data_IF_987597111441
#
_entry.id   IF_987597111441
#
_cell.length_a   1.000
_cell.length_b   1.000
_cell.length_c   1.000
_cell.angle_alpha   90.00
_cell.angle_beta   90.00
_cell.angle_gamma   90.00
#
_symmetry.space_group_name_H-M   'P 1'
#
loop_
_entity.id
_entity.type
_entity.pdbx_description
1 polymer ?
#
# COMPACT_ATOMS: atom_id res chain seq x y z
N UNK A 1 -3.84 -0.33 21.99
CA UNK A 1 -2.38 -0.97 21.62
C UNK A 1 -2.59 -2.66 21.83
N UNK A 2 -2.99 -3.42 22.67
CA UNK A 2 -3.40 -4.26 23.15
C UNK A 2 -4.05 -5.15 21.59
N UNK A 3 -5.27 -4.72 21.69
CA UNK A 3 -6.16 -5.22 20.72
C UNK A 3 -5.98 -5.12 19.52
N UNK A 4 -4.70 -3.98 19.23
CA UNK A 4 -4.52 -3.65 17.61
C UNK A 4 -3.35 -4.72 17.42
N UNK A 5 -2.80 -4.94 18.35
CA UNK A 5 -1.58 -6.12 17.77
C UNK A 5 -1.76 -7.71 18.02
N UNK A 6 -2.99 -8.20 18.39
CA UNK A 6 -3.69 -9.05 18.48
C UNK A 6 -4.96 -8.87 17.19
N UNK A 7 -5.05 -8.31 15.97
CA UNK A 7 -5.12 -8.04 15.05
C UNK A 7 -3.97 -8.44 14.18
N UNK A 8 -3.19 -7.74 14.48
CA UNK A 8 -2.01 -7.92 13.45
C UNK A 8 -1.25 -9.26 13.61
N UNK A 9 -1.37 -9.93 14.33
CA UNK A 9 -1.20 -11.48 15.10
C UNK A 9 -1.85 -12.25 14.09
N UNK A 10 -3.30 -12.17 14.29
CA UNK A 10 -4.36 -13.00 13.92
C UNK A 10 -4.36 -12.91 12.46
N UNK A 11 -4.18 -12.22 11.96
CA UNK A 11 -3.90 -11.73 10.10
C UNK A 11 -2.38 -11.88 9.88
N UNK A 12 -1.35 -12.48 10.21
CA UNK A 12 0.25 -12.83 10.01
C UNK A 12 -0.52 -14.61 10.25
N UNK A 13 -1.52 -14.92 11.25
CA UNK A 13 -2.03 -15.90 11.01
C UNK A 13 -2.88 -16.66 9.99
N UNK A 14 -3.52 -16.12 9.81
CA UNK A 14 -4.30 -16.01 8.59
C UNK A 14 -3.91 -16.36 7.02
N UNK A 15 -2.60 -16.93 6.97
CA UNK A 15 -2.01 -17.05 5.64
C UNK A 15 -2.55 -17.73 4.45
N UNK A 16 -3.92 -18.46 4.41
CA UNK A 16 -4.50 -19.06 3.37
C UNK A 16 -5.30 -18.25 2.35
N UNK A 17 -5.72 -16.80 2.40
CA UNK A 17 -6.79 -16.25 2.10
C UNK A 17 -5.56 -15.22 0.64
N UNK A 18 -5.48 -15.68 -0.32
CA UNK A 18 -4.78 -14.82 -1.74
C UNK A 18 -5.15 -13.73 -1.94
N UNK A 19 -6.58 -13.71 -2.09
CA UNK A 19 -7.28 -12.18 -2.11
C UNK A 19 -8.22 -11.78 -0.78
N UNK A 20 -8.09 -10.30 -0.84
CA UNK A 20 -8.84 -9.92 0.27
C UNK A 20 -9.76 -8.62 -0.08
N UNK A 21 -11.05 -7.79 0.07
CA UNK A 21 -11.35 -6.76 0.05
C UNK A 21 -10.26 -6.23 0.16
N UNK A 22 -10.21 -4.55 -0.84
CA UNK A 22 -9.19 -3.40 -0.76
C UNK A 22 -9.79 -3.00 1.05
N UNK A 23 -10.93 -2.41 1.41
CA UNK A 23 -11.23 -2.24 2.60
C UNK A 23 -10.80 -3.34 3.72
N UNK A 24 -10.15 -4.68 3.64
CA UNK A 24 -9.45 -5.09 4.23
C UNK A 24 -7.86 -5.06 4.72
N UNK A 25 -7.39 -4.50 3.33
CA UNK A 25 -5.67 -4.00 3.39
C UNK A 25 -5.77 -2.41 4.09
N UNK A 26 -7.19 -1.64 3.79
CA UNK A 26 -7.00 -0.03 3.95
C UNK A 26 -7.56 -0.34 5.92
N UNK A 27 -8.09 -0.98 6.36
CA UNK A 27 -8.39 -1.37 7.83
C UNK A 27 -7.28 -1.32 8.13
N UNK A 28 -6.64 -2.51 7.86
CA UNK A 28 -5.00 -2.65 8.32
C UNK A 28 -3.84 -1.73 8.41
N UNK A 29 -3.86 -0.97 7.50
CA UNK A 29 -3.23 0.37 7.25
C UNK A 29 -3.44 1.27 8.54
N UNK A 30 -4.91 1.68 8.83
CA UNK A 30 -5.09 2.30 9.88
C UNK A 30 -5.09 2.01 10.79
N UNK A 31 -5.11 0.51 11.03
CA UNK A 31 -3.97 0.11 12.45
C UNK A 31 -2.67 -0.04 12.39
N UNK A 32 -1.66 0.03 11.35
CA UNK A 32 -0.53 0.41 11.58
C UNK A 32 -0.15 2.01 11.96
N UNK A 33 -1.11 2.75 11.20
CA UNK A 33 -0.89 4.18 11.22
C UNK A 33 -0.87 4.71 12.46
N UNK A 34 -2.23 4.13 13.19
CA UNK A 34 -2.72 4.50 14.37
C UNK A 34 -1.46 4.36 15.68
N UNK A 35 -0.79 2.89 15.38
CA UNK A 35 0.60 3.01 15.90
C UNK A 35 1.79 3.69 15.74
N UNK A 36 1.96 4.10 14.13
CA UNK A 36 2.87 5.01 14.07
C UNK A 36 2.81 6.14 14.48
N UNK A 37 1.64 6.80 14.34
CA UNK A 37 1.27 7.89 14.88
C UNK A 37 1.67 8.24 16.24
N UNK A 38 1.40 7.07 17.16
CA UNK A 38 2.14 7.34 18.54
C UNK A 38 3.25 7.30 18.62
N UNK A 39 4.52 6.76 17.86
CA UNK A 39 5.43 6.94 17.58
C UNK A 39 6.04 7.82 17.53
N UNK A 40 5.53 8.60 16.11
CA UNK A 40 6.30 9.50 15.59
C UNK A 40 5.83 10.90 16.35
N UNK A 41 4.41 10.97 17.09
CA UNK A 41 3.75 12.13 16.93
C UNK A 41 3.00 12.53 16.76
N UNK A 42 1.48 13.16 17.06
CA UNK A 42 0.69 12.99 16.19
C UNK A 42 0.59 14.45 15.47
N UNK A 43 1.68 15.32 15.61
CA UNK A 43 1.24 16.35 14.64
C UNK A 43 2.55 16.49 14.23
N UNK A 44 3.31 15.27 13.90
CA UNK A 44 4.44 14.71 12.94
C UNK A 44 4.33 13.94 11.38
N UNK A 45 2.60 13.42 11.74
CA UNK A 45 2.45 12.29 10.74
C UNK A 45 0.62 12.74 10.02
N UNK A 46 0.50 13.54 8.94
CA UNK A 46 -0.92 13.77 8.60
C UNK A 46 -1.14 12.81 6.93
N UNK A 47 -2.65 11.90 7.18
CA UNK A 47 -2.47 10.95 6.70
C UNK A 47 -4.11 11.55 5.60
N UNK A 48 -4.26 11.72 4.38
CA UNK A 48 -4.86 12.03 3.71
C UNK A 48 -6.08 11.03 3.04
N UNK A 49 -6.70 11.07 2.84
CA UNK A 49 -7.39 9.65 2.06
C UNK A 49 -8.63 10.05 1.36
N UNK A 50 -8.95 9.81 0.22
CA UNK A 50 -10.05 10.09 -0.73
C UNK A 50 -10.04 8.33 -1.79
N UNK A 51 -10.92 7.92 -0.72
CA UNK A 51 -11.67 6.47 -1.36
C UNK A 51 -12.69 6.90 -1.96
N UNK A 52 -12.54 5.87 -3.18
CA UNK A 52 -14.09 5.67 -4.20
C UNK A 52 -14.62 4.62 -3.27
N UNK A 53 -16.06 4.62 -2.80
CA UNK A 53 -16.64 3.41 -2.06
C UNK A 53 -16.90 2.51 -2.82
N UNK A 54 -17.10 2.62 -4.06
CA UNK A 54 -17.16 1.52 -4.95
C UNK A 54 -15.84 0.38 -5.23
N UNK A 55 -14.57 1.01 -4.88
CA UNK A 55 -13.56 0.27 -5.04
C UNK A 55 -13.17 -0.68 -3.84
N UNK A 56 -14.41 -0.45 -2.14
CA UNK A 56 -13.96 -0.83 -1.38
C UNK A 56 -13.95 -2.42 -1.52
N UNK A 57 -14.63 -3.06 -2.16
CA UNK A 57 -15.50 -4.96 -1.96
C UNK A 57 -14.58 -5.61 -2.90
N UNK A 58 -13.52 -4.63 -4.32
CA UNK A 58 -12.66 -4.93 -5.02
C UNK A 58 -11.57 -5.83 -4.66
N UNK A 59 -11.51 -7.22 -5.18
CA UNK A 59 -10.66 -7.95 -4.30
C UNK A 59 -8.98 -7.97 -4.71
N UNK A 60 -8.26 -7.62 -3.94
CA UNK A 60 -6.70 -7.66 -4.51
C UNK A 60 -6.13 -8.45 -3.40
N UNK A 61 -4.72 -8.90 -3.87
CA UNK A 61 -3.63 -9.71 -3.40
C UNK A 61 -4.00 -9.16 -1.61
N UNK A 62 -3.66 -9.46 -0.71
CA UNK A 62 -3.33 -9.51 0.84
C UNK A 62 -1.70 -8.68 0.66
N UNK A 63 -1.41 -8.13 1.51
CA UNK A 63 -0.40 -7.68 1.49
C UNK A 63 0.61 -7.10 0.55
N UNK A 64 -0.55 -6.21 -0.46
CA UNK A 64 0.04 -5.17 -1.27
C UNK A 64 0.02 -3.48 -0.78
N UNK A 65 -0.59 -3.54 -0.19
CA UNK A 65 -0.36 -2.17 0.56
C UNK A 65 0.29 -1.68 1.49
N UNK A 66 0.73 -2.95 2.46
CA UNK A 66 1.14 -2.73 3.45
C UNK A 66 2.90 -2.47 3.14
N UNK A 67 3.48 -2.67 2.38
CA UNK A 67 5.01 -2.56 2.26
C UNK A 67 4.99 -1.42 1.67
N UNK A 68 4.18 -0.98 1.00
CA UNK A 68 4.17 0.06 0.05
C UNK A 68 4.41 1.70 1.20
N UNK A 69 3.27 1.32 2.52
CA UNK A 69 3.02 2.40 3.51
C UNK A 69 4.02 2.36 4.14
N UNK A 70 4.69 1.07 4.77
CA UNK A 70 5.64 0.89 5.54
C UNK A 70 7.11 1.73 4.79
N UNK A 71 7.32 1.33 3.53
CA UNK A 71 8.37 2.25 3.03
C UNK A 71 8.13 3.80 2.86
N UNK A 72 7.00 4.32 2.93
CA UNK A 72 6.65 5.63 3.06
C UNK A 72 7.01 5.67 4.40
N UNK A 73 6.87 5.32 5.64
CA UNK A 73 6.98 5.73 6.55
C UNK A 73 8.32 5.48 6.97
N UNK A 74 8.82 4.52 6.81
CA UNK A 74 10.36 4.39 7.20
C UNK A 74 11.69 4.60 6.14
N UNK A 75 11.42 4.76 4.97
CA UNK A 75 12.75 5.51 3.87
C UNK A 75 11.93 6.79 3.54
N UNK A 76 10.87 7.71 3.24
CA UNK A 76 10.40 8.82 3.06
C UNK A 76 10.09 9.50 4.08
N UNK A 77 9.38 9.35 5.30
CA UNK A 77 9.12 10.37 5.94
C UNK A 77 10.30 10.15 7.87
N UNK A 78 10.63 9.21 8.04
CA UNK A 78 11.33 8.53 9.19
C UNK A 78 12.67 9.58 9.07
N UNK A 79 13.66 10.46 7.73
CA UNK A 79 14.63 10.87 8.39
C UNK A 79 14.11 12.30 7.67
N UNK A 80 13.09 12.53 7.73
CA UNK A 80 12.66 14.26 7.88
C UNK A 80 11.96 14.65 9.19
N UNK A 81 12.78 15.45 9.55
CA UNK A 81 12.83 16.51 10.99
C UNK A 81 11.49 17.21 10.77
N UNK A 82 10.73 17.57 9.88
CA UNK A 82 9.32 18.27 9.29
C UNK A 82 8.50 17.05 9.02
N UNK A 83 7.24 17.12 9.96
CA UNK A 83 6.31 15.88 9.88
C UNK A 83 5.85 15.58 8.33
N UNK A 84 5.50 14.25 8.03
CA UNK A 84 5.30 13.68 6.61
C UNK A 84 3.69 14.07 6.72
N UNK A 85 3.30 14.11 5.19
CA UNK A 85 2.22 13.35 4.71
C UNK A 85 1.73 12.17 3.86
N UNK A 86 1.13 11.56 4.55
CA UNK A 86 0.75 10.43 3.18
C UNK A 86 -0.38 10.67 2.82
N UNK A 87 -1.32 11.04 1.22
CA UNK A 87 -2.07 10.66 0.85
C UNK A 87 -2.63 9.24 0.39
N UNK A 88 -3.36 8.60 -0.13
CA UNK A 88 -3.89 7.80 -0.35
C UNK A 88 -5.25 7.45 -1.28
N UNK A 89 -5.63 7.28 -2.87
CA UNK A 89 -6.14 7.48 -3.09
C UNK A 89 -6.58 6.55 -4.04
N UNK A 90 -7.86 6.20 -4.27
CA UNK A 90 -8.28 5.34 -5.08
C UNK A 90 -9.70 5.36 -5.70
N UNK A 91 -9.70 4.52 -7.00
CA UNK A 91 -10.45 4.92 -7.89
C UNK A 91 -10.79 3.44 -9.16
N UNK A 92 -11.80 3.62 -9.01
CA UNK A 92 -12.72 2.60 -10.77
C UNK A 92 -12.29 3.98 -11.72
N UNK A 93 -11.18 3.00 -12.58
CA UNK A 93 -11.65 3.81 -14.22
C UNK A 93 -11.50 1.99 -15.09
N UNK A 94 -12.51 2.17 -15.92
CA UNK A 94 -12.95 1.26 -17.11
C UNK A 94 -13.01 -0.08 -16.50
N UNK A 95 -13.03 -0.08 -15.40
CA UNK A 95 -13.21 -1.80 -14.81
C UNK A 95 -11.54 -2.43 -14.19
N UNK A 96 -11.10 -0.95 -13.78
CA UNK A 96 -9.42 -1.83 -13.39
C UNK A 96 -10.09 -0.53 -11.86
N UNK A 97 -9.34 -0.99 -11.05
CA UNK A 97 -8.99 -0.41 -9.85
C UNK A 97 -7.64 0.22 -9.78
N UNK A 98 -7.58 1.73 -9.96
CA UNK A 98 -6.43 2.41 -9.47
C UNK A 98 -6.37 2.96 -8.27
N UNK A 99 -5.02 2.18 -7.39
CA UNK A 99 -4.96 2.73 -5.93
C UNK A 99 -3.66 3.64 -6.44
N UNK A 100 -3.40 4.68 -5.20
CA UNK A 100 -1.96 5.33 -5.24
C UNK A 100 -1.82 5.85 -3.89
N UNK A 101 -0.38 5.39 -3.69
CA UNK A 101 0.23 6.30 -2.69
C UNK A 101 1.17 6.96 -2.39
N UNK A 102 0.84 8.27 -1.80
CA UNK A 102 1.82 9.63 -2.15
C UNK A 102 2.34 10.13 -1.03
N UNK A 103 3.97 10.12 -1.03
CA UNK A 103 4.60 10.80 0.37
C UNK A 103 5.04 11.75 -0.20
N UNK A 104 5.21 12.78 1.00
CA UNK A 104 6.17 13.99 0.82
C UNK A 104 7.37 13.94 1.08
N UNK A 105 7.76 12.98 1.49
CA UNK A 105 9.33 12.42 2.18
C UNK A 105 10.62 12.69 1.11
N UNK A 106 11.69 12.30 1.54
CA UNK A 106 12.66 12.71 0.91
C UNK A 106 13.04 12.39 -0.23
N UNK A 107 11.91 11.28 -1.10
CA UNK A 107 12.09 10.68 -2.27
C UNK A 107 13.11 10.32 -2.74
N UNK A 108 13.14 9.44 -3.73
CA UNK A 108 14.23 8.63 -3.68
C UNK A 108 15.63 8.89 -4.51
N UNK A 109 16.67 8.67 -3.90
CA UNK A 109 17.78 9.06 -4.30
C UNK A 109 18.37 8.88 -5.92
N UNK A 110 18.57 9.53 -6.70
CA UNK A 110 18.92 9.55 -8.33
C UNK A 110 19.66 8.19 -8.43
N UNK A 111 20.90 7.98 -7.45
CA UNK A 111 21.30 6.63 -7.99
C UNK A 111 20.51 5.33 -7.79
N UNK A 112 19.65 5.40 -6.74
CA UNK A 112 18.88 4.23 -6.62
C UNK A 112 17.74 4.19 -7.19
N UNK A 113 17.42 5.05 -8.48
CA UNK A 113 16.31 4.67 -9.28
C UNK A 113 16.74 3.77 -10.34
N UNK A 114 17.82 3.67 -10.68
CA UNK A 114 17.64 2.07 -11.44
C UNK A 114 17.44 0.69 -10.85
N UNK A 115 17.75 0.69 -9.42
CA UNK A 115 17.20 -0.61 -9.15
C UNK A 115 16.18 -0.62 -7.41
N UNK A 116 15.15 0.42 -8.13
CA UNK A 116 13.94 0.45 -6.63
C UNK A 116 13.66 -1.04 -6.71
N UNK A 117 13.21 -1.34 -7.71
CA UNK A 117 12.77 -2.21 -8.08
C UNK A 117 13.48 -3.97 -7.78
N UNK A 118 14.70 -3.65 -7.59
CA UNK A 118 15.89 -5.15 -7.32
C UNK A 118 16.32 -4.82 -5.65
N UNK A 119 16.62 -3.80 -5.38
CA UNK A 119 17.05 -3.51 -3.87
C UNK A 119 16.12 -3.24 -2.89
N UNK A 120 14.94 -2.92 -3.26
CA UNK A 120 13.38 -2.47 -2.42
C UNK A 120 12.85 -3.72 -2.32
N UNK A 121 13.23 -4.69 -0.84
CA UNK A 121 12.56 -5.51 -1.19
C UNK A 121 11.16 -5.85 -1.04
N UNK A 122 10.67 -4.87 -0.39
CA UNK A 122 9.07 -5.02 -0.04
C UNK A 122 8.30 -4.36 -1.43
N UNK A 123 8.94 -3.49 -2.58
CA UNK A 123 8.31 -3.03 -3.68
C UNK A 123 8.86 -4.46 -4.88
N UNK A 124 9.79 -5.36 -4.96
CA UNK A 124 10.22 -6.27 -5.86
C UNK A 124 9.11 -7.73 -5.19
N UNK A 125 8.82 -7.65 -3.99
CA UNK A 125 7.47 -8.50 -3.24
C UNK A 125 6.61 -8.21 -3.66
N UNK A 126 6.33 -6.67 -4.07
CA UNK A 126 4.27 -6.33 -4.54
C UNK A 126 4.35 -6.52 -6.20
N UNK A 127 5.53 -6.32 -6.56
CA UNK A 127 5.78 -6.29 -7.92
C UNK A 127 5.79 -7.85 -8.40
N UNK A 128 6.78 -8.41 -7.83
CA UNK A 128 6.68 -10.66 -8.21
C UNK A 128 5.17 -11.23 -8.07
N UNK A 129 4.36 -10.04 -6.87
CA UNK A 129 2.79 -10.94 -6.08
C UNK A 129 1.96 -10.43 -7.40
N UNK A 130 2.06 -9.45 -7.88
CA UNK A 130 1.05 -8.50 -8.91
C UNK A 130 1.22 -9.65 -10.43
N UNK A 131 2.86 -9.65 -10.62
CA UNK A 131 2.90 -10.61 -12.06
C UNK A 131 2.25 -11.99 -11.80
N UNK A 132 2.61 -12.55 -10.49
CA UNK A 132 2.11 -13.96 -10.64
C UNK A 132 0.60 -14.36 -10.29
N UNK A 133 0.04 -12.64 -10.32
CA UNK A 133 -1.93 -12.55 -9.98
C UNK A 133 -2.36 -12.84 -11.14
N UNK A 134 -2.03 -11.74 -11.80
CA UNK A 134 -2.34 -10.87 -12.94
C UNK A 134 -1.49 -11.23 -14.41
N UNK A 135 -0.53 -11.16 -14.11
CA UNK A 135 0.22 -11.96 -15.33
C UNK A 135 0.99 -10.57 -15.78
N UNK A 136 0.92 -9.90 -16.90
CA UNK A 136 1.21 -9.03 -17.40
C UNK A 136 -0.10 -7.96 -17.57
N UNK A 137 -1.30 -8.03 -16.31
CA UNK A 137 -2.49 -7.25 -17.17
C UNK A 137 -2.40 -6.40 -15.59
N UNK A 138 -1.02 -5.52 -15.53
CA UNK A 138 -1.04 -4.75 -14.46
C UNK A 138 0.21 -3.78 -14.32
N UNK A 139 -0.53 -2.51 -14.07
CA UNK A 139 0.48 -1.38 -13.95
C UNK A 139 1.05 -1.09 -12.38
N UNK A 140 1.97 -1.11 -12.26
CA UNK A 140 2.84 -0.23 -11.11
C UNK A 140 4.00 0.60 -11.58
N UNK A 141 3.43 1.85 -11.73
CA UNK A 141 4.30 3.09 -11.69
C UNK A 141 4.96 4.25 -10.45
N UNK A 142 6.08 4.06 -10.33
CA UNK A 142 6.76 4.91 -9.53
C UNK A 142 7.54 6.20 -10.05
N UNK A 143 6.88 7.12 -9.58
CA UNK A 143 7.38 8.77 -9.92
C UNK A 143 8.29 8.96 -8.43
N UNK A 144 9.24 9.59 -7.99
CA UNK A 144 10.37 10.27 -7.14
C UNK A 144 11.28 11.09 -7.14
N UNK A 145 10.93 12.17 -6.50
CA UNK A 145 12.04 13.19 -6.85
C UNK A 145 12.77 13.81 -5.44
N UNK A 146 14.20 13.74 -5.47
CA UNK A 146 14.79 13.73 -4.21
C UNK A 146 14.13 15.26 -3.13
N UNK A 147 13.96 15.24 -2.42
CA UNK A 147 13.34 16.24 -1.32
C UNK A 147 11.85 16.70 -1.59
N UNK A 148 11.36 15.97 -2.26
CA UNK A 148 9.75 16.33 -2.91
C UNK A 148 8.46 14.95 -2.63
N UNK A 149 9.62 13.52 -2.78
CA UNK A 149 9.11 12.56 -2.06
C UNK A 149 8.45 11.66 -3.02
N UNK A 150 7.51 10.52 -2.97
CA UNK A 150 7.58 9.34 -4.03
C UNK A 150 5.78 9.31 -3.91
N UNK A 151 5.28 9.07 -4.90
CA UNK A 151 4.24 8.20 -5.83
C UNK A 151 4.17 7.30 -6.36
N UNK A 152 3.69 6.41 -5.58
CA UNK A 152 3.15 4.81 -6.21
C UNK A 152 1.65 4.62 -6.75
N UNK A 153 1.87 4.41 -7.91
CA UNK A 153 0.72 3.97 -8.77
C UNK A 153 0.58 2.30 -9.01
N UNK A 154 -0.19 1.81 -8.28
CA UNK A 154 -0.99 0.82 -9.09
C UNK A 154 -2.20 0.41 -9.98
N UNK A 155 -2.27 0.26 -10.93
CA UNK A 155 -3.24 -0.26 -11.60
C UNK A 155 -3.73 -2.39 -11.97
N UNK A 156 -4.74 -2.81 -11.34
CA UNK A 156 -5.36 -3.78 -11.55
C UNK A 156 -6.59 -4.32 -12.44
N UNK A 157 -6.76 -5.12 -13.26
CA UNK A 157 -8.32 -5.14 -13.40
C UNK A 157 -9.50 -5.24 -12.10
N UNK A 158 -10.39 -5.18 -11.97
CA UNK A 158 -11.38 -5.89 -10.97
C UNK A 158 -11.63 -7.43 -11.62
N UNK A 159 -11.29 -8.10 -10.13
CA UNK A 159 -11.92 -9.36 -10.12
C UNK A 159 -13.18 -9.30 -9.71
N UNK A 160 -13.84 -9.50 -10.91
CA UNK A 160 -15.11 -9.91 -10.30
C UNK A 160 -15.52 -10.59 -9.17
N UNK A 161 -16.62 -10.58 -8.86
CA UNK A 161 -16.89 -11.45 -7.61
C UNK A 161 -16.96 -12.61 -7.06
N UNK A 162 -17.06 -13.70 -8.55
CA UNK A 162 -17.62 -15.07 -8.89
C UNK A 162 -16.35 -15.77 -8.23
N UNK A 163 -14.99 -15.17 -7.12
CA UNK A 163 -14.14 -16.08 -6.78
C UNK A 163 -14.84 -16.78 -5.21
N UNK A 164 -16.24 -15.97 -5.17
CA UNK A 164 -16.47 -16.31 -3.72
C UNK A 164 -17.38 -17.96 -3.79
N UNK A 165 -17.44 -18.69 -4.53
CA UNK A 165 -18.22 -19.40 -5.08
C UNK A 165 -17.32 -21.27 -5.45
N UNK A 166 -16.12 -20.62 -5.40
CA UNK A 166 -14.95 -21.97 -5.76
C UNK A 166 -14.77 -22.21 -4.51
N UNK A 167 -15.13 -23.53 -3.23
CA UNK A 167 -15.15 -23.37 -1.97
C UNK A 167 -15.85 -24.75 -1.61
N UNK A 168 -16.12 -25.21 -1.96
CA UNK A 168 -16.96 -26.45 -1.64
C UNK A 168 -16.54 -27.72 -1.64
#
# INVERSE_FOLDING_TARGET
VVLKLGNILRRLLRKHETFVPLREELEFIDDYLDIEVARFGRDNLEIVKQIDDQTLETFIPNMLLQPIVENCLKHGLAPKLEGGRIHLRTANRDGRLLIEIEDNGVGIPEEKRPNVYVEGIGLSNVRERLRVLYGDDFLLHIRSQPGEGTLIQIQVPELATTMASAGN
#
